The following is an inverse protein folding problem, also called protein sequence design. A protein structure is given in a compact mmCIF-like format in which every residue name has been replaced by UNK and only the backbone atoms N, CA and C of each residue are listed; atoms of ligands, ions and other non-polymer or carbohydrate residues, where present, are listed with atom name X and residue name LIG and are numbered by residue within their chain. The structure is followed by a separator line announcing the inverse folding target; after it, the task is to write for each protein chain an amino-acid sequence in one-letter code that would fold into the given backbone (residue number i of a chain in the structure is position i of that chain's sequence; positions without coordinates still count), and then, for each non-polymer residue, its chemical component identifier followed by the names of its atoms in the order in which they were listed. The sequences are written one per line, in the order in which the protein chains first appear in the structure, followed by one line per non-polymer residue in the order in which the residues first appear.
data_IF_052587242102
#
_entry.id   IF_052587242102
#
_cell.length_a   1.000
_cell.length_b   1.000
_cell.length_c   1.000
_cell.angle_alpha   90.00
_cell.angle_beta   90.00
_cell.angle_gamma   90.00
#
_symmetry.space_group_name_H-M   'P 1'
#
loop_
_entity.id
_entity.type
_entity.pdbx_description
1 polymer ?
#
# COMPACT_ATOMS: atom_id res chain seq x y z
N UNK A 1 38.61 9.25 -37.33
CA UNK A 1 37.99 9.41 -38.27
C UNK A 1 37.35 8.03 -38.83
N UNK A 2 36.20 8.19 -38.49
CA UNK A 2 35.26 7.28 -39.28
C UNK A 2 34.31 6.26 -38.36
N UNK A 3 33.47 6.53 -38.13
CA UNK A 3 31.93 5.83 -38.40
C UNK A 3 31.68 4.66 -37.50
N UNK A 4 30.88 4.83 -36.55
CA UNK A 4 29.89 3.61 -36.34
C UNK A 4 29.21 4.29 -35.17
N UNK A 5 27.95 4.71 -35.93
CA UNK A 5 26.72 5.11 -35.14
C UNK A 5 25.45 4.27 -35.67
N UNK A 6 24.72 3.60 -35.10
CA UNK A 6 23.24 3.27 -35.66
C UNK A 6 22.79 2.03 -34.52
N UNK A 7 21.47 1.76 -34.40
CA UNK A 7 20.64 0.91 -33.69
C UNK A 7 20.93 1.24 -32.15
N UNK A 8 19.89 2.11 -31.04
CA UNK A 8 19.05 1.53 -30.14
C UNK A 8 17.62 2.77 -30.84
N UNK A 9 16.76 2.29 -31.31
CA UNK A 9 15.43 2.91 -31.59
C UNK A 9 14.14 2.01 -32.14
N UNK A 10 13.97 1.24 -31.20
CA UNK A 10 12.69 0.97 -31.44
C UNK A 10 11.76 0.11 -30.76
N UNK A 11 11.80 1.09 -29.27
CA UNK A 11 10.89 0.24 -27.86
C UNK A 11 9.89 1.52 -27.80
N UNK A 12 10.01 2.68 -27.80
CA UNK A 12 9.12 3.94 -27.07
C UNK A 12 7.50 4.15 -27.90
N UNK A 13 7.25 3.12 -28.68
CA UNK A 13 6.16 3.44 -29.37
C UNK A 13 4.69 2.44 -29.29
N UNK A 14 5.67 1.13 -28.16
CA UNK A 14 4.70 0.43 -27.95
C UNK A 14 4.03 0.47 -26.43
N UNK A 15 3.98 1.44 -26.05
CA UNK A 15 4.00 1.50 -24.22
C UNK A 15 3.08 2.63 -24.47
N UNK A 16 2.39 3.35 -24.83
CA UNK A 16 1.53 4.67 -24.90
C UNK A 16 -0.25 3.65 -24.86
N UNK A 17 -0.15 2.59 -25.93
CA UNK A 17 -1.47 2.00 -25.86
C UNK A 17 -1.30 0.90 -24.48
N UNK A 18 -0.98 0.26 -23.70
CA UNK A 18 -1.19 -0.76 -22.89
C UNK A 18 -1.73 0.04 -21.35
N UNK A 19 -1.59 1.14 -21.57
CA UNK A 19 -1.63 2.57 -20.56
C UNK A 19 -3.30 2.48 -19.99
N UNK A 20 -3.62 2.61 -21.38
CA UNK A 20 -5.21 3.00 -21.63
C UNK A 20 -6.02 1.88 -21.22
N UNK A 21 -5.89 0.82 -21.27
CA UNK A 21 -6.00 -0.88 -20.88
C UNK A 21 -6.42 -1.25 -19.55
N UNK A 22 -5.38 -0.68 -18.55
CA UNK A 22 -5.47 -0.77 -17.20
C UNK A 22 -5.89 -0.16 -16.16
N UNK A 23 -6.24 1.29 -16.67
CA UNK A 23 -7.70 1.76 -15.81
C UNK A 23 -8.90 1.39 -16.16
N UNK A 24 -9.40 0.61 -17.26
CA UNK A 24 -10.32 -0.29 -17.52
C UNK A 24 -10.89 -1.12 -16.77
N UNK A 25 -9.82 -1.67 -15.68
CA UNK A 25 -9.81 -2.92 -15.18
C UNK A 25 -10.23 -3.22 -13.35
N UNK A 26 -10.80 -1.74 -13.19
CA UNK A 26 -10.82 -1.69 -12.18
C UNK A 26 -12.25 -1.32 -11.31
N UNK A 27 -12.81 -2.28 -12.22
CA UNK A 27 -14.40 -2.27 -11.38
C UNK A 27 -14.65 -3.61 -11.21
N UNK A 28 -15.17 -4.24 -10.09
CA UNK A 28 -15.55 -5.83 -9.63
C UNK A 28 -16.22 -6.28 -11.21
N UNK A 29 -16.45 -7.21 -11.84
CA UNK A 29 -17.12 -7.72 -12.52
C UNK A 29 -18.92 -7.33 -12.83
N UNK A 30 -18.54 -6.61 -13.77
CA UNK A 30 -20.05 -6.05 -14.73
C UNK A 30 -20.15 -4.98 -15.48
N UNK A 31 -19.27 -3.73 -14.57
CA UNK A 31 -19.73 -2.59 -15.05
C UNK A 31 -18.99 -2.19 -16.32
N UNK A 32 -19.52 -2.69 -17.66
CA UNK A 32 -19.42 -1.54 -19.25
C UNK A 32 -18.69 0.01 -18.58
N UNK A 33 -17.29 0.02 -18.67
CA UNK A 33 -17.47 2.01 -18.55
C UNK A 33 -17.65 2.48 -20.37
N UNK A 34 -18.55 2.62 -19.96
CA UNK A 34 -19.25 3.80 -20.64
C UNK A 34 -18.85 5.08 -20.65
N UNK A 35 -17.86 5.82 -21.23
CA UNK A 35 -17.55 6.65 -21.74
C UNK A 35 -19.08 7.58 -21.84
N UNK A 36 -18.73 8.56 -20.85
CA UNK A 36 -20.17 9.75 -20.98
C UNK A 36 -19.91 10.36 -21.82
N UNK A 37 -20.70 10.50 -22.78
CA UNK A 37 -20.34 12.19 -23.54
C UNK A 37 -21.19 13.04 -22.86
N UNK A 38 -20.50 13.81 -21.93
CA UNK A 38 -21.14 15.61 -21.57
C UNK A 38 -20.98 16.68 -22.35
N UNK A 39 -22.27 17.56 -22.68
CA UNK A 39 -21.37 18.66 -23.14
C UNK A 39 -23.12 19.71 -22.77
N UNK A 40 -22.68 20.85 -22.61
CA UNK A 40 -23.72 22.04 -22.11
C UNK A 40 -24.10 22.50 -23.43
N UNK A 41 -25.49 22.69 -23.51
CA UNK A 41 -26.34 23.03 -24.88
C UNK A 41 -27.18 24.22 -24.12
N UNK A 42 -27.42 25.54 -25.29
CA UNK A 42 -28.82 26.33 -25.17
C UNK A 42 -29.65 25.92 -25.83
N UNK A 43 -30.51 25.96 -25.25
CA UNK A 43 -31.56 26.03 -26.47
C UNK A 43 -32.19 27.41 -27.26
N UNK A 44 -32.53 26.77 -28.32
CA UNK A 44 -32.44 27.91 -29.44
C UNK A 44 -33.65 28.83 -29.29
N UNK A 45 -33.85 29.80 -29.63
CA UNK A 45 -35.40 30.44 -29.90
C UNK A 45 -36.37 29.86 -30.39
N UNK A 46 -36.00 28.75 -31.35
CA UNK A 46 -37.59 27.67 -31.49
C UNK A 46 -37.66 26.58 -31.01
N UNK A 47 -36.71 26.59 -29.54
CA UNK A 47 -37.26 25.64 -28.48
C UNK A 47 -36.26 24.19 -28.68
N UNK A 48 -35.07 24.47 -29.64
CA UNK A 48 -34.43 23.08 -29.96
C UNK A 48 -33.31 23.31 -29.60
N UNK A 49 -32.58 22.11 -29.35
CA UNK A 49 -31.54 21.75 -28.97
C UNK A 49 -30.22 20.93 -29.92
N UNK A 50 -28.78 21.11 -30.36
CA UNK A 50 -28.14 20.79 -30.85
C UNK A 50 -27.38 19.76 -30.29
N UNK A 51 -27.59 18.22 -31.17
CA UNK A 51 -26.83 16.96 -30.79
C UNK A 51 -25.58 17.18 -31.84
N UNK A 52 -24.42 17.30 -30.64
CA UNK A 52 -23.15 17.09 -31.43
C UNK A 52 -22.70 15.55 -32.47
N UNK A 53 -22.33 15.77 -32.75
CA UNK A 53 -21.92 14.45 -34.02
C UNK A 53 -21.54 13.54 -33.75
N UNK A 54 -20.85 13.70 -32.64
CA UNK A 54 -20.17 12.49 -31.53
C UNK A 54 -21.69 11.71 -30.87
N UNK A 55 -22.21 12.26 -30.06
CA UNK A 55 -23.45 12.17 -29.99
C UNK A 55 -24.39 11.38 -30.56
N UNK A 56 -24.80 11.79 -32.22
CA UNK A 56 -25.21 11.21 -32.74
C UNK A 56 -24.57 10.20 -33.75
N UNK A 57 -22.88 9.97 -33.33
CA UNK A 57 -23.16 8.67 -33.57
C UNK A 57 -23.05 7.40 -32.84
N UNK A 58 -22.92 7.81 -31.53
CA UNK A 58 -22.97 7.08 -30.94
C UNK A 58 -24.52 6.37 -30.58
N UNK A 59 -25.72 7.23 -30.87
CA UNK A 59 -27.08 6.50 -30.54
C UNK A 59 -27.14 6.24 -32.18
N UNK A 60 -26.31 6.27 -33.21
CA UNK A 60 -26.53 5.08 -34.54
C UNK A 60 -27.38 5.62 -35.20
N UNK A 61 -28.30 7.33 -34.95
CA UNK A 61 -29.09 7.85 -35.60
C UNK A 61 -28.69 7.76 -37.35
N UNK A 62 -28.83 6.50 -38.12
CA UNK A 62 -29.31 6.12 -39.35
C UNK A 62 -30.35 6.92 -39.75
N UNK A 63 -31.32 7.07 -38.74
CA UNK A 63 -32.56 7.38 -39.40
C UNK A 63 -33.25 8.65 -39.11
N UNK A 64 -33.62 9.64 -39.76
CA UNK A 64 -34.11 11.17 -39.23
C UNK A 64 -34.81 11.30 -37.80
N UNK A 65 -35.17 10.52 -37.06
CA UNK A 65 -35.49 10.53 -35.79
C UNK A 65 -35.24 9.95 -34.50
N UNK A 66 -35.59 10.36 -33.42
CA UNK A 66 -35.23 9.89 -32.15
C UNK A 66 -36.35 9.02 -31.40
N UNK A 67 -36.25 9.03 -30.54
CA UNK A 67 -37.28 7.82 -29.43
C UNK A 67 -36.98 8.95 -28.09
N UNK A 68 -38.21 10.02 -28.04
CA UNK A 68 -37.96 10.86 -26.83
C UNK A 68 -39.11 10.05 -25.92
N UNK A 69 -38.49 10.02 -24.56
CA UNK A 69 -39.16 9.61 -23.20
C UNK A 69 -39.01 10.19 -22.59
N UNK A 70 -40.16 11.05 -21.20
CA UNK A 70 -40.22 12.14 -20.47
C UNK A 70 -39.94 11.56 -19.09
N UNK A 71 -39.30 12.07 -18.37
CA UNK A 71 -39.51 11.29 -16.98
C UNK A 71 -39.74 12.42 -16.04
N UNK A 72 -40.94 12.96 -15.70
CA UNK A 72 -41.51 13.39 -15.09
C UNK A 72 -41.44 13.70 -13.40
N UNK A 73 -40.82 12.61 -12.82
CA UNK A 73 -40.56 12.60 -11.44
C UNK A 73 -39.27 13.35 -11.35
N UNK A 74 -37.95 12.71 -12.22
CA UNK A 74 -36.68 12.93 -12.35
C UNK A 74 -36.63 14.93 -13.18
N UNK A 75 -37.53 14.95 -13.99
CA UNK A 75 -37.42 16.59 -14.61
C UNK A 75 -36.14 15.80 -15.78
N UNK A 76 -36.07 15.05 -16.32
CA UNK A 76 -35.31 14.42 -17.42
C UNK A 76 -36.11 14.02 -18.41
N UNK A 77 -35.46 14.38 -19.85
CA UNK A 77 -35.96 13.95 -21.28
C UNK A 77 -34.53 12.65 -21.44
N UNK A 78 -34.90 11.73 -21.83
CA UNK A 78 -34.24 10.91 -22.08
C UNK A 78 -34.61 10.27 -23.92
N UNK A 79 -33.74 9.62 -24.35
CA UNK A 79 -33.45 9.91 -25.92
C UNK A 79 -32.62 8.49 -26.42
N UNK A 80 -33.46 7.85 -27.17
CA UNK A 80 -32.68 6.45 -27.47
C UNK A 80 -33.01 6.02 -28.81
N UNK A 81 -32.51 5.51 -29.57
CA UNK A 81 -32.74 5.25 -30.93
C UNK A 81 -33.86 4.11 -31.26
N UNK A 82 -34.33 3.18 -30.36
CA UNK A 82 -35.01 2.46 -30.47
C UNK A 82 -36.18 2.11 -28.81
N UNK A 83 -37.11 1.19 -28.73
CA UNK A 83 -37.69 1.31 -27.90
C UNK A 83 -39.37 2.39 -27.73
N UNK A 84 -40.16 2.52 -26.26
CA UNK A 84 -41.94 3.46 -26.28
C UNK A 84 -41.24 4.66 -25.97
N UNK A 85 -42.20 5.51 -27.02
CA UNK A 85 -41.52 7.06 -26.79
C UNK A 85 -42.34 7.35 -27.69
N UNK A 86 -41.88 8.76 -27.88
CA UNK A 86 -42.41 9.85 -28.89
C UNK A 86 -41.71 9.92 -29.77
N UNK A 87 -41.58 9.26 -31.70
CA UNK A 87 -40.76 9.62 -32.44
C UNK A 87 -40.40 11.37 -32.63
N UNK A 88 -39.04 11.47 -32.72
CA UNK A 88 -39.14 12.98 -32.76
C UNK A 88 -37.90 13.62 -33.94
N UNK A 89 -38.57 13.85 -35.02
CA UNK A 89 -37.52 14.33 -36.48
C UNK A 89 -36.36 14.90 -35.48
N UNK A 90 -35.15 15.01 -36.71
CA UNK A 90 -33.54 15.60 -36.22
C UNK A 90 -33.56 15.92 -37.52
N UNK A 91 -33.64 17.65 -37.16
CA UNK A 91 -33.35 18.29 -38.58
C UNK A 91 -31.85 18.13 -39.27
N UNK A 92 -31.28 18.79 -40.21
CA UNK A 92 -30.15 18.31 -41.42
C UNK A 92 -29.10 18.93 -40.26
N UNK A 93 -29.16 19.84 -39.14
CA UNK A 93 -28.32 20.57 -38.38
C UNK A 93 -28.22 19.77 -37.44
N UNK A 94 -29.00 18.83 -37.00
CA UNK A 94 -28.56 17.73 -35.82
C UNK A 94 -29.55 18.41 -34.64
N UNK A 95 -30.22 19.03 -34.78
CA UNK A 95 -31.65 19.73 -33.82
C UNK A 95 -32.63 19.01 -33.44
N UNK A 96 -33.07 19.11 -32.31
CA UNK A 96 -34.37 18.46 -32.32
C UNK A 96 -34.98 19.64 -31.25
N UNK A 97 -36.22 19.61 -31.42
CA UNK A 97 -37.47 20.75 -31.47
C UNK A 97 -38.39 19.56 -30.07
N UNK A 98 -37.89 20.52 -28.51
CA UNK A 98 -38.47 20.16 -27.16
C UNK A 98 -39.83 20.84 -27.36
N UNK A 99 -40.75 20.28 -27.58
CA UNK A 99 -42.19 20.83 -27.25
C UNK A 99 -42.56 21.99 -26.75
N UNK A 100 -42.76 23.05 -26.13
CA UNK A 100 -43.44 24.16 -25.40
C UNK A 100 -44.13 22.93 -24.15
N UNK A 101 -45.11 22.38 -24.32
CA UNK A 101 -45.88 21.89 -22.77
C UNK A 101 -44.40 21.62 -22.37
N UNK A 102 -43.22 20.31 -22.69
CA UNK A 102 -42.57 20.33 -21.89
C UNK A 102 -41.32 21.16 -21.34
N UNK A 103 -40.59 22.44 -22.30
CA UNK A 103 -40.48 23.52 -21.83
C UNK A 103 -40.95 24.08 -20.70
N UNK A 104 -42.23 24.43 -20.89
CA UNK A 104 -42.93 24.98 -19.33
C UNK A 104 -42.73 24.19 -18.61
N UNK A 105 -42.91 22.80 -18.78
CA UNK A 105 -42.94 21.58 -17.34
C UNK A 105 -41.55 21.46 -16.64
N UNK A 106 -40.67 22.04 -16.97
CA UNK A 106 -39.03 21.95 -17.19
C UNK A 106 -39.02 23.12 -16.35
N UNK A 107 -39.56 23.97 -16.70
CA UNK A 107 -38.79 25.50 -16.27
C UNK A 107 -37.61 26.02 -17.44
N UNK A 108 -37.62 25.33 -18.49
CA UNK A 108 -36.69 25.34 -19.72
C UNK A 108 -37.13 27.05 -20.46
N UNK A 109 -36.29 28.06 -20.30
CA UNK A 109 -36.97 28.91 -21.59
C UNK A 109 -35.55 29.02 -22.73
N UNK A 110 -36.10 30.06 -23.70
CA UNK A 110 -34.89 30.08 -24.76
C UNK A 110 -33.44 30.92 -24.31
N UNK A 111 -32.54 30.49 -24.18
CA UNK A 111 -31.35 30.79 -23.44
C UNK A 111 -30.87 29.71 -22.37
N UNK A 112 -31.52 28.58 -22.02
CA UNK A 112 -31.54 28.18 -20.98
C UNK A 112 -30.26 27.06 -21.17
N UNK A 113 -29.30 26.86 -20.35
CA UNK A 113 -27.84 26.24 -20.70
C UNK A 113 -28.79 24.69 -19.67
N UNK A 114 -28.61 23.63 -20.83
CA UNK A 114 -29.09 22.13 -20.66
C UNK A 114 -27.93 21.28 -20.25
N UNK A 115 -27.76 20.22 -19.88
CA UNK A 115 -26.51 18.96 -20.34
C UNK A 115 -27.00 17.89 -20.64
N UNK A 116 -26.59 17.70 -21.74
CA UNK A 116 -26.57 16.72 -22.67
C UNK A 116 -25.70 15.44 -22.38
N UNK A 117 -26.28 14.44 -21.57
CA UNK A 117 -25.74 13.42 -21.35
C UNK A 117 -25.85 12.22 -21.77
N UNK A 118 -24.86 11.59 -22.61
CA UNK A 118 -24.88 9.86 -23.18
C UNK A 118 -24.55 9.14 -22.47
N UNK A 119 -25.24 7.86 -22.22
CA UNK A 119 -24.77 6.85 -21.72
C UNK A 119 -24.98 5.43 -22.87
N UNK A 120 -23.94 4.92 -23.53
CA UNK A 120 -24.36 3.81 -24.79
C UNK A 120 -25.07 4.49 -25.54
N UNK A 121 -26.12 3.69 -26.03
CA UNK A 121 -27.28 4.15 -27.00
C UNK A 121 -28.15 5.02 -26.23
N UNK A 122 -28.74 5.62 -24.95
CA UNK A 122 -29.23 5.90 -24.45
C UNK A 122 -28.67 7.99 -23.79
N UNK A 123 -28.92 8.80 -24.63
CA UNK A 123 -29.16 10.18 -23.92
C UNK A 123 -30.28 10.91 -22.89
N UNK A 124 -29.94 11.63 -22.31
CA UNK A 124 -30.67 12.04 -21.07
C UNK A 124 -30.19 13.74 -21.39
N UNK A 125 -31.53 14.64 -21.64
CA UNK A 125 -30.99 16.47 -21.38
C UNK A 125 -32.23 16.25 -20.03
N UNK A 126 -31.05 17.32 -19.38
CA UNK A 126 -31.48 17.16 -17.81
C UNK A 126 -30.69 18.77 -17.64
N UNK A 127 -31.59 20.09 -16.79
CA UNK A 127 -31.57 21.07 -16.56
C UNK A 127 -29.48 21.34 -16.27
N UNK A 128 -29.11 21.07 -15.78
CA UNK A 128 -27.24 21.05 -15.35
C UNK A 128 -27.02 19.85 -16.38
N UNK A 129 -25.33 20.53 -16.76
CA UNK A 129 -24.53 19.69 -17.17
C UNK A 129 -24.29 19.17 -16.10
N UNK A 130 -23.94 17.61 -15.99
CA UNK A 130 -23.32 16.33 -15.11
C UNK A 130 -21.67 17.41 -15.26
N UNK A 131 -21.04 17.86 -13.84
CA UNK A 131 -19.55 18.59 -14.26
C UNK A 131 -18.63 17.27 -13.37
N UNK A 132 -17.34 17.43 -13.25
CA UNK A 132 -16.54 17.02 -12.47
C UNK A 132 -16.53 17.38 -10.99
N UNK A 133 -17.08 16.65 -10.26
CA UNK A 133 -17.01 17.06 -9.07
C UNK A 133 -15.99 17.77 -8.22
N UNK A 134 -14.67 17.92 -8.48
CA UNK A 134 -13.24 18.23 -8.68
C UNK A 134 -13.29 19.99 -9.09
N UNK A 135 -13.38 19.83 -10.91
CA UNK A 135 -12.60 21.15 -11.26
C UNK A 135 -14.07 21.36 -12.34
N UNK A 136 -15.20 20.93 -12.10
CA UNK A 136 -16.13 21.52 -12.99
C UNK A 136 -16.82 21.22 -14.08
N UNK A 137 -15.31 21.04 -15.04
CA UNK A 137 -15.11 20.33 -16.17
C UNK A 137 -16.18 19.23 -16.54
N UNK A 138 -17.08 19.70 -17.77
CA UNK A 138 -18.08 18.42 -18.23
C UNK A 138 -17.76 17.67 -19.62
N UNK A 139 -16.58 17.57 -19.59
CA UNK A 139 -15.29 16.90 -20.26
C UNK A 139 -14.80 15.54 -19.92
N UNK A 140 -14.95 14.19 -20.65
CA UNK A 140 -14.46 13.15 -20.26
C UNK A 140 -14.62 12.83 -19.13
N UNK A 141 -15.77 12.74 -18.43
CA UNK A 141 -16.60 12.27 -17.18
C UNK A 141 -16.55 11.13 -16.90
N UNK A 142 -16.25 10.21 -15.87
CA UNK A 142 -16.60 9.09 -15.51
C UNK A 142 -17.07 9.00 -14.37
N UNK A 143 -18.13 7.56 -14.30
CA UNK A 143 -18.98 7.83 -13.07
C UNK A 143 -18.32 6.96 -12.54
N UNK A 144 -18.17 7.52 -11.00
CA UNK A 144 -17.21 6.52 -9.75
C UNK A 144 -18.43 6.64 -8.88
N UNK A 145 -18.95 5.56 -8.51
CA UNK A 145 -19.87 5.42 -7.28
C UNK A 145 -21.33 5.95 -8.01
N UNK A 146 -21.60 7.45 -7.20
CA UNK A 146 -22.56 8.26 -7.58
C UNK A 146 -21.95 9.90 -8.02
N UNK A 147 -20.53 9.96 -8.42
CA UNK A 147 -20.22 11.15 -8.63
C UNK A 147 -19.52 11.17 -9.52
N UNK A 148 -19.47 12.58 -11.07
CA UNK A 148 -18.98 12.23 -11.79
C UNK A 148 -17.29 13.06 -11.19
N UNK A 149 -16.25 12.42 -12.03
CA UNK A 149 -15.15 13.04 -12.11
C UNK A 149 -14.32 12.34 -13.58
N UNK A 150 -13.95 13.80 -14.17
CA UNK A 150 -12.96 13.75 -15.79
C UNK A 150 -11.72 12.89 -15.46
N UNK A 151 -11.91 12.61 -16.50
CA UNK A 151 -9.80 12.00 -16.73
C UNK A 151 -8.78 12.30 -16.45
N UNK A 152 -8.73 13.88 -16.67
CA UNK A 152 -8.00 14.70 -15.78
C UNK A 152 -7.80 14.60 -14.30
N UNK A 153 -8.39 15.09 -14.00
CA UNK A 153 -8.73 15.26 -12.15
C UNK A 153 -8.62 13.59 -11.59
N UNK A 154 -8.68 12.39 -12.65
CA UNK A 154 -8.68 10.93 -12.14
C UNK A 154 -6.86 10.99 -11.84
N UNK A 155 -6.78 10.97 -13.16
CA UNK A 155 -4.95 11.20 -13.50
C UNK A 155 -3.92 11.78 -12.84
N UNK A 156 -4.43 13.14 -12.92
CA UNK A 156 -3.72 14.00 -11.94
C UNK A 156 -3.63 13.56 -10.42
N UNK A 157 -5.13 13.40 -9.42
CA UNK A 157 -4.71 12.48 -8.60
C UNK A 157 -4.11 11.29 -8.19
N UNK A 158 -3.90 10.27 -9.36
CA UNK A 158 -3.56 9.33 -9.16
C UNK A 158 -1.51 9.94 -9.34
N UNK A 159 -1.42 10.84 -9.86
CA UNK A 159 -0.10 11.15 -10.21
C UNK A 159 0.34 11.67 -9.16
N UNK A 160 -0.13 12.69 -8.37
CA UNK A 160 -0.17 13.04 -6.78
C UNK A 160 -0.12 11.93 -5.64
N UNK A 161 -0.88 11.00 -5.72
CA UNK A 161 -0.75 9.77 -4.92
C UNK A 161 0.49 9.38 -5.31
N UNK A 162 1.16 8.58 -6.71
CA UNK A 162 2.15 7.93 -6.79
C UNK A 162 3.46 8.88 -6.15
N UNK A 163 3.64 9.90 -6.22
CA UNK A 163 4.27 10.74 -5.94
C UNK A 163 4.27 10.96 -4.57
N UNK A 164 3.77 11.00 -3.88
CA UNK A 164 3.78 10.55 -2.46
C UNK A 164 4.27 9.49 -1.93
N UNK A 165 3.57 8.12 -2.60
CA UNK A 165 4.50 6.97 -2.22
C UNK A 165 5.83 7.31 -2.78
N UNK A 166 5.86 7.48 -3.88
CA UNK A 166 7.65 7.46 -4.28
C UNK A 166 8.63 8.10 -3.42
N UNK A 167 8.32 8.97 -2.87
CA UNK A 167 9.09 10.42 -2.11
C UNK A 167 8.98 9.67 -0.33
N UNK A 168 8.04 8.94 0.25
CA UNK A 168 8.36 8.08 1.27
C UNK A 168 8.64 6.89 1.56
N UNK A 169 8.92 6.29 0.58
CA UNK A 169 9.89 5.26 0.15
C UNK A 169 10.99 5.41 -0.36
N UNK A 170 11.48 6.19 -1.17
CA UNK A 170 12.64 6.64 -1.44
C UNK A 170 13.90 7.18 -0.74
N UNK A 171 12.99 7.91 0.67
CA UNK A 171 13.67 8.25 1.64
C UNK A 171 14.17 7.07 2.86
N UNK A 172 12.98 6.42 2.42
CA UNK A 172 13.15 4.87 3.40
C UNK A 172 14.38 4.29 2.62
N UNK A 173 14.15 4.23 1.51
CA UNK A 173 15.41 3.41 0.86
C UNK A 173 16.52 3.96 0.65
N UNK A 174 16.67 5.54 0.67
CA UNK A 174 18.24 5.91 0.92
C UNK A 174 18.70 5.93 2.30
N UNK A 175 17.64 6.23 3.58
CA UNK A 175 18.76 6.02 4.87
C UNK A 175 18.61 4.59 4.31
N UNK A 176 18.04 3.61 4.04
CA UNK A 176 18.59 2.20 4.50
C UNK A 176 19.42 1.78 4.02
N UNK A 177 20.15 2.35 2.81
CA UNK A 177 21.72 2.15 2.19
C UNK A 177 22.11 2.50 2.43
N UNK A 178 22.11 3.76 3.01
CA UNK A 178 23.67 4.57 3.70
C UNK A 178 23.50 3.24 5.05
N UNK A 179 22.51 2.90 6.13
CA UNK A 179 22.88 2.25 6.98
C UNK A 179 23.03 0.94 7.10
N UNK A 180 23.34 0.55 5.59
CA UNK A 180 23.95 -0.94 5.26
C UNK A 180 25.45 -0.93 5.10
N UNK A 181 25.46 0.22 4.07
CA UNK A 181 27.00 0.90 4.27
C UNK A 181 27.95 1.15 5.13
N UNK A 182 26.61 2.16 5.98
CA UNK A 182 27.84 2.33 7.52
C UNK A 182 27.96 1.02 8.75
N UNK A 183 26.80 -0.41 8.54
CA UNK A 183 26.95 -1.37 9.33
C UNK A 183 27.97 -2.33 8.85
N UNK A 184 29.06 -2.32 7.72
CA UNK A 184 30.15 -3.09 7.28
C UNK A 184 31.41 -2.46 7.96
N UNK A 185 31.21 -1.34 8.45
CA UNK A 185 32.38 -1.10 9.28
C UNK A 185 32.38 -0.99 10.74
N UNK A 186 31.57 -1.51 11.33
CA UNK A 186 31.11 -1.75 12.92
C UNK A 186 31.91 -0.50 13.58
N UNK A 187 31.84 0.08 13.38
CA UNK A 187 32.10 1.87 14.21
C UNK A 187 31.10 2.59 14.88
N UNK A 188 30.36 2.02 14.60
CA UNK A 188 28.55 1.95 15.77
C UNK A 188 27.63 0.88 15.31
N UNK A 189 27.69 0.14 16.25
CA UNK A 189 26.37 -0.42 16.90
C UNK A 189 25.11 -0.65 16.47
N UNK A 190 24.58 0.64 16.26
CA UNK A 190 23.76 1.33 16.34
C UNK A 190 23.23 0.77 14.75
N UNK A 191 24.21 1.31 13.67
CA UNK A 191 24.35 1.07 12.35
C UNK A 191 23.49 -0.55 11.90
N UNK A 192 23.71 -1.44 12.42
CA UNK A 192 22.99 -2.57 12.25
C UNK A 192 21.77 -2.38 12.94
N UNK A 193 21.51 -1.88 13.69
CA UNK A 193 20.16 -1.75 14.49
C UNK A 193 19.65 -0.80 13.55
N UNK A 194 19.99 0.13 13.04
CA UNK A 194 18.50 0.77 11.49
C UNK A 194 18.83 0.38 10.46
N UNK A 195 19.64 -0.31 10.52
CA UNK A 195 19.65 -1.62 8.70
C UNK A 195 18.92 -2.00 9.01
N UNK A 196 18.88 -2.76 10.22
CA UNK A 196 17.83 -4.22 10.55
C UNK A 196 16.66 -3.58 9.96
N UNK A 197 16.56 -2.09 10.80
CA UNK A 197 14.61 -2.22 11.51
C UNK A 197 14.32 -0.91 10.24
N UNK A 198 15.40 -0.20 9.44
CA UNK A 198 14.79 0.57 8.24
C UNK A 198 13.87 -0.76 7.06
N UNK A 199 15.28 -1.56 6.68
CA UNK A 199 15.20 -2.82 5.67
C UNK A 199 13.96 -3.71 6.25
N UNK A 200 13.24 -3.84 7.41
CA UNK A 200 12.03 -4.35 7.86
C UNK A 200 11.20 -3.98 6.94
N UNK A 201 11.28 -2.36 7.66
CA UNK A 201 10.15 -1.55 6.98
C UNK A 201 9.72 -1.51 5.91
N UNK A 202 10.52 -0.76 5.21
CA UNK A 202 10.97 -1.34 3.57
C UNK A 202 9.92 -2.06 2.98
N UNK A 203 10.86 -3.48 3.64
CA UNK A 203 10.17 -5.44 2.75
C UNK A 203 8.87 -4.85 3.57
N UNK A 204 8.04 -4.25 4.73
CA UNK A 204 6.85 -4.91 5.24
C UNK A 204 5.78 -3.80 4.22
N UNK A 205 6.51 -2.55 4.11
CA UNK A 205 5.52 -1.65 3.66
C UNK A 205 5.63 -1.94 1.61
N UNK A 206 6.32 -2.58 0.64
CA UNK A 206 6.55 -2.67 -0.54
C UNK A 206 5.54 -4.40 -0.69
N UNK A 207 5.37 -4.61 0.76
CA UNK A 207 4.51 -6.41 0.45
C UNK A 207 3.12 -5.86 0.82
N UNK A 208 2.78 -4.33 1.28
CA UNK A 208 1.51 -4.10 1.86
C UNK A 208 1.18 -3.52 0.13
N UNK A 209 1.55 -2.75 -0.33
CA UNK A 209 1.07 -2.38 -1.63
C UNK A 209 1.17 -3.13 -2.83
N UNK A 210 1.38 -4.47 -2.17
CA UNK A 210 1.17 -5.89 -3.52
C UNK A 210 2.44 -6.43 -3.96
N UNK A 211 3.57 -5.97 -3.64
CA UNK A 211 5.01 -6.97 -3.97
C UNK A 211 4.71 -8.19 -3.22
N UNK A 212 5.02 -9.40 -3.80
CA UNK A 212 5.05 -10.39 -3.68
C UNK A 212 6.51 -11.17 -3.49
N UNK A 213 6.00 -11.85 -2.28
CA UNK A 213 7.54 -12.04 -1.78
C UNK A 213 8.82 -13.04 -2.55
N UNK A 214 8.46 -13.09 -3.78
CA UNK A 214 9.30 -14.33 -4.60
C UNK A 214 9.53 -12.91 -5.65
N UNK A 215 9.20 -12.09 -5.73
CA UNK A 215 9.60 -10.74 -6.35
C UNK A 215 10.98 -10.59 -6.20
N UNK A 216 12.20 -10.20 -6.60
CA UNK A 216 13.74 -10.15 -6.76
C UNK A 216 14.19 -9.00 -5.49
N UNK A 217 13.68 -7.67 -5.65
CA UNK A 217 13.67 -7.03 -4.73
C UNK A 217 13.33 -6.64 -3.12
N UNK A 218 12.10 -7.86 -3.13
CA UNK A 218 11.97 -8.41 -1.92
C UNK A 218 12.60 -9.55 -1.32
N UNK A 219 13.72 -10.55 -2.10
CA UNK A 219 14.25 -11.46 -2.13
C UNK A 219 15.72 -10.69 -1.71
N UNK A 220 15.84 -9.50 -1.83
CA UNK A 220 17.41 -9.10 -1.63
C UNK A 220 16.89 -8.54 -0.08
N UNK A 221 16.01 -7.94 -0.32
CA UNK A 221 16.03 -7.01 1.17
C UNK A 221 15.40 -7.76 2.23
N UNK A 222 15.13 -9.57 2.28
CA UNK A 222 15.15 -10.90 3.25
C UNK A 222 16.49 -10.53 3.40
N UNK A 223 17.13 -11.48 2.17
CA UNK A 223 18.85 -11.75 2.52
C UNK A 223 19.75 -10.90 3.32
N UNK A 224 19.61 -9.51 2.80
CA UNK A 224 20.18 -8.81 3.74
C UNK A 224 19.57 -8.19 5.13
N UNK A 225 18.34 -8.23 5.72
CA UNK A 225 17.77 -8.76 6.65
C UNK A 225 18.32 -9.69 7.57
N UNK A 226 18.66 -11.05 6.97
CA UNK A 226 18.75 -12.41 7.66
C UNK A 226 20.13 -11.84 8.10
N UNK A 227 21.36 -11.87 7.23
CA UNK A 227 23.06 -11.48 7.51
C UNK A 227 23.03 -10.26 8.70
N UNK A 228 22.24 -9.18 8.24
CA UNK A 228 22.35 -8.42 9.31
C UNK A 228 21.34 -8.91 10.89
N UNK A 229 20.59 -9.88 10.48
CA UNK A 229 19.87 -10.40 11.77
C UNK A 229 21.68 -10.94 13.15
N UNK A 230 21.85 -11.73 12.21
CA UNK A 230 22.41 -12.58 13.09
C UNK A 230 23.89 -11.67 13.79
N UNK A 231 24.27 -10.83 13.49
CA UNK A 231 24.59 -9.59 14.09
C UNK A 231 24.04 -9.01 15.14
N UNK A 232 23.30 -8.51 15.00
CA UNK A 232 21.75 -8.07 15.46
C UNK A 232 21.51 -8.74 16.97
N UNK A 233 21.84 -9.67 16.69
CA UNK A 233 21.41 -10.96 17.90
C UNK A 233 22.06 -11.26 19.00
N UNK A 234 23.41 -10.59 18.32
CA UNK A 234 24.54 -11.25 18.97
C UNK A 234 24.93 -9.84 19.79
N UNK A 235 24.64 -8.38 19.36
CA UNK A 235 24.42 -6.98 19.84
C UNK A 235 23.63 -7.03 21.06
N UNK A 236 22.67 -7.45 20.86
CA UNK A 236 21.13 -7.57 21.67
C UNK A 236 21.85 -8.24 23.06
N UNK A 237 21.87 -9.72 22.63
CA UNK A 237 22.19 -10.39 23.88
C UNK A 237 23.79 -9.79 24.33
N UNK A 238 24.71 -9.09 24.39
CA UNK A 238 26.00 -8.86 24.94
C UNK A 238 25.60 -7.15 25.48
N UNK A 239 24.72 -6.59 25.03
CA UNK A 239 24.39 -5.35 25.72
C UNK A 239 22.89 -5.57 26.74
N UNK A 240 22.62 -6.87 26.65
CA UNK A 240 21.73 -7.03 27.88
C UNK A 240 22.06 -7.60 29.44
N UNK A 241 23.35 -8.38 28.41
CA UNK A 241 24.02 -9.67 29.69
C UNK A 241 25.38 -8.92 30.19
N UNK A 242 25.73 -7.47 29.12
CA UNK A 242 26.96 -6.48 30.36
C UNK A 242 26.27 -5.92 31.60
N UNK A 243 24.60 -5.60 31.19
CA UNK A 243 24.22 -5.25 32.85
C UNK A 243 23.65 -5.70 33.40
N UNK A 244 23.46 -7.08 33.12
CA UNK A 244 23.25 -8.12 33.91
C UNK A 244 24.69 -8.35 35.07
N UNK A 245 25.92 -8.50 34.26
CA UNK A 245 27.10 -8.69 34.95
C UNK A 245 27.49 -7.69 35.73
N UNK A 246 27.34 -6.09 35.41
CA UNK A 246 27.27 -5.14 36.97
C UNK A 246 27.00 -5.61 37.84
N UNK A 247 25.76 -5.72 37.80
CA UNK A 247 24.36 -5.59 38.81
C UNK A 247 24.24 -7.17 39.90
N UNK A 248 24.83 -7.94 38.94
CA UNK A 248 24.23 -9.64 39.45
C UNK A 248 25.82 -10.56 40.52
N UNK A 249 25.62 -11.09 41.27
CA UNK A 249 26.00 -11.86 41.67
C UNK A 249 27.30 -12.54 41.32
N UNK A 250 26.48 -13.24 39.97
CA UNK A 250 26.83 -14.46 38.98
C UNK A 250 27.85 -13.36 38.01
N UNK A 251 28.76 -12.33 37.76
CA UNK A 251 28.76 -11.31 37.12
C UNK A 251 30.11 -12.56 35.86
N UNK A 252 30.62 -13.05 36.66
CA UNK A 252 31.83 -13.82 35.93
C UNK A 252 31.23 -14.90 35.06
N UNK A 253 29.82 -15.40 35.45
CA UNK A 253 29.49 -15.85 34.43
C UNK A 253 28.90 -15.48 33.29
N UNK A 254 28.05 -14.37 33.74
CA UNK A 254 27.85 -13.29 32.58
C UNK A 254 28.88 -12.95 31.74
N UNK A 255 30.07 -12.64 32.26
CA UNK A 255 31.27 -12.52 31.21
C UNK A 255 31.75 -13.85 30.67
N UNK A 256 31.73 -14.74 31.00
CA UNK A 256 31.66 -16.14 30.20
C UNK A 256 30.50 -16.33 28.57
N UNK A 257 29.38 -15.78 29.21
CA UNK A 257 28.68 -15.85 27.92
C UNK A 257 28.88 -15.12 27.41
N UNK A 258 29.19 -13.56 27.50
CA UNK A 258 29.53 -12.50 26.61
C UNK A 258 30.68 -12.72 25.97
N UNK A 259 31.84 -13.22 26.70
CA UNK A 259 32.83 -13.72 25.48
C UNK A 259 32.37 -14.96 24.27
N UNK A 260 32.10 -15.70 24.79
CA UNK A 260 31.51 -16.63 23.49
C UNK A 260 30.67 -16.36 22.45
N UNK A 261 29.50 -15.49 22.91
CA UNK A 261 29.02 -14.95 22.08
C UNK A 261 30.08 -13.52 21.08
N UNK A 262 30.96 -13.11 21.63
CA UNK A 262 31.79 -11.91 21.01
C UNK A 262 32.44 -12.87 20.06
N UNK A 263 33.49 -13.81 19.82
CA UNK A 263 33.43 -14.72 19.11
C UNK A 263 32.65 -14.93 18.05
N UNK A 264 31.33 -15.80 18.43
CA UNK A 264 30.34 -15.44 17.04
C UNK A 264 30.21 -14.57 16.48
N UNK A 265 30.04 -13.13 17.34
CA UNK A 265 29.53 -12.21 16.84
C UNK A 265 30.77 -11.64 15.77
N UNK A 266 31.93 -11.62 15.84
CA UNK A 266 32.54 -11.43 15.18
C UNK A 266 32.57 -11.92 13.49
N UNK A 267 32.18 -13.81 13.94
CA UNK A 267 32.07 -14.60 13.10
C UNK A 267 30.87 -14.15 11.74
N UNK A 268 29.95 -13.34 12.47
CA UNK A 268 29.00 -12.88 11.65
C UNK A 268 29.20 -11.83 11.31
N UNK A 269 30.00 -10.90 11.70
CA UNK A 269 30.36 -9.80 11.34
C UNK A 269 30.96 -9.72 10.15
N UNK A 270 31.87 -10.46 10.01
CA UNK A 270 32.99 -11.11 8.54
C UNK A 270 31.95 -11.62 7.52
N UNK A 271 30.95 -12.38 8.08
CA UNK A 271 29.43 -12.58 7.02
C UNK A 271 28.83 -11.42 6.94
N UNK A 272 28.75 -10.32 7.75
CA UNK A 272 28.04 -9.37 6.93
C UNK A 272 28.88 -8.71 5.90
N UNK A 273 30.45 -8.44 6.23
CA UNK A 273 31.25 -7.12 5.48
C UNK A 273 31.28 -7.97 4.48
N UNK A 274 31.53 -9.48 4.38
CA UNK A 274 31.56 -10.00 2.74
C UNK A 274 30.48 -9.89 1.95
N UNK A 275 28.98 -10.25 2.67
CA UNK A 275 27.48 -10.84 1.94
C UNK A 275 26.85 -9.05 1.60
N UNK A 276 27.13 -8.19 2.68
CA UNK A 276 25.90 -7.18 2.50
C UNK A 276 26.63 -6.56 1.07
N UNK A 277 27.63 -6.11 1.30
CA UNK A 277 27.93 -5.16 0.15
C UNK A 277 27.85 -5.90 -1.52
N UNK A 278 27.53 -7.16 -1.57
CA UNK A 278 27.04 -8.49 -2.57
C UNK A 278 25.57 -7.95 -3.18
N UNK A 279 24.69 -8.00 -1.70
CA UNK A 279 23.78 -8.07 -1.69
C UNK A 279 22.89 -6.82 -1.90
N UNK A 280 23.23 -6.03 -1.43
CA UNK A 280 23.15 -3.77 -1.32
C UNK A 280 23.99 -3.53 -2.34
N UNK A 281 23.99 -4.16 -3.62
CA UNK A 281 24.54 -3.38 -4.81
C UNK A 281 24.19 -2.40 -5.81
N UNK A 282 24.98 -1.98 -7.04
CA UNK A 282 24.25 -1.21 -7.90
C UNK A 282 22.78 -1.77 -8.54
N UNK A 283 23.05 -3.32 -8.58
CA UNK A 283 22.16 -3.95 -8.81
C UNK A 283 20.79 -3.84 -8.35
N UNK A 284 20.87 -4.02 -7.17
CA UNK A 284 19.75 -3.75 -5.99
C UNK A 284 19.48 -1.96 -5.84
N UNK A 285 20.30 -1.25 -6.22
CA UNK A 285 19.97 -0.11 -6.17
C UNK A 285 19.53 0.23 -7.90
N UNK A 286 19.54 -0.27 -9.23
CA UNK A 286 18.94 -0.48 -10.23
C UNK A 286 17.32 -1.11 -10.42
N UNK A 287 17.13 -2.25 -9.30
CA UNK A 287 16.46 -3.24 -9.41
C UNK A 287 15.26 -1.62 -8.42
N UNK A 288 15.55 -1.06 -7.32
CA UNK A 288 14.67 -0.45 -6.68
C UNK A 288 13.92 0.57 -8.01
N UNK A 289 15.22 1.03 -8.72
CA UNK A 289 14.38 2.70 -9.46
C UNK A 289 13.32 1.58 -11.02
N UNK A 290 13.76 0.96 -10.86
CA UNK A 290 12.92 -0.39 -11.88
C UNK A 290 11.34 -0.75 -11.08
N UNK A 291 11.41 -1.12 -9.48
CA UNK A 291 10.35 -1.11 -9.25
C UNK A 291 9.72 0.36 -8.78
N UNK A 292 10.18 1.76 -8.73
CA UNK A 292 9.74 3.01 -8.44
C UNK A 292 9.17 3.84 -9.62
N UNK A 293 9.78 3.60 -10.63
CA UNK A 293 9.10 4.12 -12.14
C UNK A 293 8.56 3.36 -12.95
N UNK A 294 8.75 1.67 -12.88
CA UNK A 294 7.76 0.94 -13.62
C UNK A 294 6.78 0.41 -12.86
N UNK A 295 6.40 -0.05 -11.75
CA UNK A 295 5.67 -0.95 -10.88
C UNK A 295 4.71 -0.10 -9.95
N UNK A 296 5.54 0.89 -9.25
CA UNK A 296 5.17 1.36 -8.02
C UNK A 296 3.97 2.13 -8.56
N UNK A 297 3.41 2.55 -9.75
CA UNK A 297 2.15 3.28 -10.38
C UNK A 297 0.75 2.39 -10.40
N UNK A 298 1.41 1.26 -10.45
CA UNK A 298 0.12 -0.17 -10.72
C UNK A 298 -0.12 -0.46 -9.11
N UNK A 299 1.11 -0.97 -8.42
CA UNK A 299 0.91 -1.15 -7.27
C UNK A 299 0.26 -0.49 -6.11
N UNK A 300 0.24 0.61 -6.65
CA UNK A 300 -0.43 2.00 -5.77
C UNK A 300 -1.77 2.10 -6.24
N UNK A 301 -2.23 1.92 -7.42
CA UNK A 301 -3.78 2.40 -8.20
C UNK A 301 -4.70 1.00 -7.54
N UNK A 302 -3.81 -0.04 -7.55
CA UNK A 302 -4.77 -1.47 -7.36
C UNK A 302 -4.75 -1.46 -5.87
N UNK A 303 -4.02 -0.68 -4.98
CA UNK A 303 -4.01 -0.49 -3.68
C UNK A 303 -5.74 -0.49 -3.01
N UNK A 304 -6.37 -0.88 -2.52
CA UNK A 304 -7.42 -0.51 -1.95
C UNK A 304 -7.04 -0.72 0.07
N UNK A 305 -6.60 0.44 0.24
CA UNK A 305 -6.07 0.44 1.82
C UNK A 305 -6.75 0.32 2.76
N UNK A 306 -7.89 0.58 2.63
CA UNK A 306 -9.00 -0.07 3.83
C UNK A 306 -9.00 -1.19 3.88
N UNK A 307 -8.96 -2.01 2.62
CA UNK A 307 -9.49 -3.40 2.48
C UNK A 307 -7.78 -4.05 3.23
N UNK A 308 -6.71 -3.64 2.55
CA UNK A 308 -5.50 -4.51 3.18
C UNK A 308 -5.52 -4.13 4.09
N UNK A 309 -5.39 -3.34 5.09
CA UNK A 309 -5.34 -2.94 6.10
C UNK A 309 -5.94 -4.06 7.14
N UNK A 310 -7.28 -3.73 7.17
CA UNK A 310 -8.48 -4.61 7.34
C UNK A 310 -7.53 -5.88 7.22
N UNK A 311 -7.58 -6.82 6.54
CA UNK A 311 -6.49 -8.11 6.46
C UNK A 311 -5.75 -8.16 6.92
N UNK A 312 -4.83 -7.17 7.36
CA UNK A 312 -3.88 -7.20 8.96
C UNK A 312 -3.81 -7.56 10.01
N UNK A 313 -4.87 -6.56 10.14
CA UNK A 313 -5.70 -6.33 11.24
C UNK A 313 -6.63 -7.66 11.77
N UNK A 314 -7.27 -8.67 10.89
CA UNK A 314 -7.98 -9.72 11.16
C UNK A 314 -6.42 -10.68 11.50
N UNK A 315 -5.74 -10.74 10.67
CA UNK A 315 -4.45 -11.74 10.62
C UNK A 315 -3.99 -11.34 12.50
N UNK A 316 -3.71 -9.95 12.94
CA UNK A 316 -3.90 -9.96 14.26
C UNK A 316 -4.87 -10.64 15.17
N UNK A 317 -5.86 -10.50 15.21
CA UNK A 317 -6.90 -10.56 15.88
C UNK A 317 -6.92 -12.15 15.72
N UNK A 318 -6.84 -13.36 15.16
CA UNK A 318 -6.67 -14.45 14.82
C UNK A 318 -5.01 -14.88 15.18
N UNK A 319 -4.22 -14.37 15.61
CA UNK A 319 -3.12 -14.35 16.27
C UNK A 319 -3.61 -14.62 17.66
N UNK A 320 -3.98 -13.03 18.22
CA UNK A 320 -4.07 -12.72 20.10
C UNK A 320 -5.39 -14.01 19.97
N UNK A 321 -6.45 -14.62 19.42
CA UNK A 321 -7.17 -15.90 19.74
C UNK A 321 -6.73 -16.75 19.93
N UNK A 322 -5.87 -16.85 18.75
CA UNK A 322 -4.77 -18.41 18.81
C UNK A 322 -4.03 -18.49 20.25
N UNK A 323 -3.31 -17.13 20.42
CA UNK A 323 -2.96 -17.38 21.48
C UNK A 323 -3.45 -17.18 23.07
N UNK A 324 -4.80 -17.03 22.94
CA UNK A 324 -5.97 -17.03 24.04
C UNK A 324 -6.40 -18.30 24.44
N UNK A 325 -6.16 -19.08 23.31
CA UNK A 325 -6.62 -20.55 23.48
C UNK A 325 -5.23 -21.48 24.26
N UNK A 326 -4.30 -21.31 24.33
CA UNK A 326 -3.07 -21.40 25.24
C UNK A 326 -3.35 -21.62 26.19
N UNK A 327 -3.85 -22.94 26.48
CA UNK A 327 -3.77 -23.49 28.43
C UNK A 327 -2.32 -22.82 28.95
N UNK A 328 -1.18 -23.58 28.52
CA UNK A 328 -0.11 -23.37 29.27
C UNK A 328 0.60 -22.30 28.56
N UNK A 329 0.21 -21.12 29.11
CA UNK A 329 0.83 -19.21 27.95
C UNK A 329 2.73 -19.48 28.44
N UNK A 330 3.11 -19.85 29.34
CA UNK A 330 4.70 -20.16 29.52
C UNK A 330 5.79 -21.34 28.66
N UNK A 331 4.64 -22.32 28.18
CA UNK A 331 5.26 -23.46 27.28
C UNK A 331 6.03 -22.72 25.58
N UNK A 332 6.71 -23.13 25.56
CA UNK A 332 7.26 -22.66 24.01
C UNK A 332 6.39 -22.61 23.23
N UNK A 333 5.71 -23.17 22.94
CA UNK A 333 3.90 -22.53 21.94
C UNK A 333 3.37 -21.86 22.78
N UNK A 334 3.19 -21.24 23.73
CA UNK A 334 2.14 -20.19 24.16
C UNK A 334 3.53 -19.20 24.34
N UNK A 335 4.63 -19.00 23.66
CA UNK A 335 5.59 -18.07 23.94
C UNK A 335 5.73 -17.76 22.07
N UNK A 336 5.56 -18.62 21.45
CA UNK A 336 6.06 -18.59 19.83
C UNK A 336 4.21 -17.94 19.66
N UNK A 337 3.23 -18.65 20.24
CA UNK A 337 2.06 -17.69 19.59
C UNK A 337 2.16 -15.83 20.28
N UNK A 338 2.82 -15.84 21.39
CA UNK A 338 2.92 -14.56 21.72
C UNK A 338 3.83 -14.02 21.24
N UNK A 339 5.15 -14.40 20.40
CA UNK A 339 6.01 -13.72 19.39
C UNK A 339 4.95 -13.46 18.04
N UNK A 340 4.47 -14.03 17.49
CA UNK A 340 3.42 -14.42 16.55
C UNK A 340 2.42 -13.18 16.52
N UNK A 341 1.63 -12.63 17.81
CA UNK A 341 1.41 -11.03 17.87
C UNK A 341 2.03 -10.26 17.40
N UNK A 342 2.95 -10.19 18.39
CA UNK A 342 4.16 -8.79 18.57
C UNK A 342 4.28 -9.26 17.18
N UNK A 343 4.82 -9.52 16.37
CA UNK A 343 5.55 -10.04 14.64
C UNK A 343 4.13 -8.83 14.12
N UNK A 344 2.90 -9.70 14.00
CA UNK A 344 1.66 -8.54 13.30
C UNK A 344 1.79 -7.09 14.11
N UNK A 345 1.70 -7.16 15.29
CA UNK A 345 1.93 -5.58 15.90
C UNK A 345 3.19 -5.03 15.29
N UNK A 346 4.01 -5.36 15.46
CA UNK A 346 5.34 -4.61 14.42
C UNK A 346 4.92 -4.16 13.07
N UNK A 347 3.99 -5.18 12.34
CA UNK A 347 3.69 -4.92 10.83
C UNK A 347 2.40 -3.68 10.75
N UNK A 348 1.54 -3.86 11.88
CA UNK A 348 0.62 -3.12 11.74
C UNK A 348 1.12 -1.57 12.18
N UNK A 349 1.86 -1.42 12.81
CA UNK A 349 2.64 -0.12 13.32
C UNK A 349 3.45 0.34 12.27
N UNK A 350 4.15 -0.62 11.64
CA UNK A 350 4.84 0.16 10.25
C UNK A 350 4.10 0.86 9.35
N UNK A 351 2.81 -0.20 8.85
CA UNK A 351 2.12 0.25 7.89
C UNK A 351 1.10 1.14 8.52
N UNK A 352 0.59 1.76 9.72
CA UNK A 352 0.02 2.60 10.08
C UNK A 352 0.87 4.13 10.34
N UNK A 353 1.88 3.71 10.75
CA UNK A 353 2.95 5.04 10.60
C UNK A 353 3.19 5.08 8.87
N UNK A 354 3.45 4.46 7.90
CA UNK A 354 3.47 5.14 6.71
C UNK A 354 2.53 5.95 6.40
N UNK A 355 1.33 5.15 6.42
CA UNK A 355 0.24 5.60 6.22
C UNK A 355 -0.31 6.96 6.72
N UNK A 356 0.38 7.20 7.94
CA UNK A 356 -0.06 8.53 8.57
C UNK A 356 0.91 9.73 7.59
N UNK A 357 2.06 9.53 7.00
CA UNK A 357 2.70 10.11 5.84
C UNK A 357 2.12 10.40 4.41
N UNK A 358 1.33 9.08 4.38
CA UNK A 358 1.05 9.54 2.74
C UNK A 358 -0.13 9.44 2.88
N UNK A 359 -0.91 9.55 3.44
CA UNK A 359 -2.57 9.60 3.29
C UNK A 359 -2.77 10.93 4.58
N UNK A 360 -3.49 12.01 4.14
CA UNK A 360 -4.49 12.76 4.79
C UNK A 360 -5.26 12.60 6.53
N UNK A 361 -5.84 10.59 6.40
CA UNK A 361 -6.47 10.44 7.57
C UNK A 361 -5.30 10.25 8.49
N UNK A 362 -5.31 10.63 10.10
CA UNK A 362 -4.39 10.56 10.90
C UNK A 362 -4.40 8.84 11.40
N UNK A 363 -3.58 8.44 11.29
CA UNK A 363 -3.22 6.96 11.46
C UNK A 363 -2.33 6.78 13.03
N UNK A 364 -2.81 7.77 13.92
CA UNK A 364 -1.19 8.10 14.90
C UNK A 364 -1.89 7.22 15.80
N UNK A 365 -3.12 6.96 16.49
CA UNK A 365 -3.53 6.48 17.45
C UNK A 365 -3.47 4.85 16.89
N UNK A 366 -3.98 4.26 15.98
CA UNK A 366 -3.68 3.12 15.54
C UNK A 366 -2.21 2.51 15.70
N UNK A 367 -1.46 3.31 15.37
CA UNK A 367 0.00 3.15 15.42
C UNK A 367 0.47 2.96 16.73
N UNK A 368 0.20 3.97 17.84
CA UNK A 368 0.63 3.99 18.98
C UNK A 368 0.68 3.07 20.01
N UNK A 369 -0.88 2.19 19.48
CA UNK A 369 -1.74 1.41 20.29
C UNK A 369 -1.06 0.04 19.49
N UNK A 370 -0.51 -0.26 19.06
CA UNK A 370 0.37 -1.48 18.43
C UNK A 370 1.92 -1.14 18.45
N UNK A 371 2.24 -0.40 18.81
CA UNK A 371 3.88 0.28 19.33
C UNK A 371 3.43 -0.30 21.08
N UNK A 372 2.26 0.18 21.52
CA UNK A 372 2.28 -0.33 22.85
C UNK A 372 2.43 -1.84 23.14
N UNK A 373 1.43 -2.67 22.66
CA UNK A 373 1.60 -4.48 22.12
C UNK A 373 3.17 -4.64 21.97
N UNK A 374 3.55 -4.15 21.20
CA UNK A 374 5.04 -4.72 20.50
C UNK A 374 6.40 -4.34 22.13
N UNK A 375 5.94 -3.39 22.17
CA UNK A 375 6.84 -2.96 24.04
C UNK A 375 6.36 -4.07 24.67
N UNK A 376 5.25 -4.15 24.75
CA UNK A 376 4.89 -4.95 26.36
C UNK A 376 5.49 -6.39 26.14
N UNK A 377 5.22 -6.34 25.59
CA UNK A 377 5.21 -8.19 24.89
C UNK A 377 7.42 -8.51 24.16
N UNK A 378 8.00 -7.62 24.13
CA UNK A 378 9.28 -7.42 23.92
C UNK A 378 10.28 -8.29 24.57
N UNK A 379 10.14 -7.63 26.12
CA UNK A 379 11.19 -8.26 26.93
C UNK A 379 10.82 -9.84 27.24
N UNK A 380 9.57 -10.06 27.33
CA UNK A 380 8.91 -11.57 27.47
C UNK A 380 10.11 -12.28 26.09
N UNK A 381 9.84 -11.59 24.75
CA UNK A 381 10.36 -13.05 24.02
C UNK A 381 11.52 -12.57 24.04
N UNK A 382 12.55 -11.47 24.35
CA UNK A 382 14.03 -11.25 24.58
C UNK A 382 14.56 -12.35 25.56
N UNK A 383 13.64 -12.29 26.68
CA UNK A 383 14.04 -13.43 27.67
C UNK A 383 14.15 -14.65 27.65
N UNK A 384 12.81 -15.40 26.25
CA UNK A 384 12.87 -16.50 26.07
C UNK A 384 14.38 -16.51 25.31
N UNK A 385 14.12 -15.88 24.11
CA UNK A 385 15.66 -16.28 23.24
C UNK A 385 16.67 -16.50 23.96
N UNK A 386 17.11 -14.99 25.17
CA UNK A 386 18.39 -15.44 26.65
C UNK A 386 18.19 -16.81 26.94
N UNK A 387 17.32 -17.51 27.51
CA UNK A 387 16.61 -18.79 27.96
C UNK A 387 17.52 -19.86 27.40
N UNK A 388 17.08 -19.79 25.62
CA UNK A 388 17.55 -20.75 24.86
C UNK A 388 19.28 -20.71 24.29
N UNK A 389 19.35 -19.13 24.43
CA UNK A 389 21.11 -18.91 23.88
C UNK A 389 22.01 -19.44 25.22
N UNK A 390 22.16 -18.97 26.60
CA UNK A 390 21.96 -19.48 27.95
C UNK A 390 22.06 -20.94 27.87
N UNK A 391 21.46 -21.99 27.28
CA UNK A 391 21.23 -23.48 26.95
C UNK A 391 22.23 -23.78 26.29
N UNK A 392 22.10 -23.40 24.84
CA UNK A 392 23.40 -23.35 23.41
C UNK A 392 24.69 -23.07 24.53
N UNK A 393 25.02 -22.03 24.64
CA UNK A 393 26.43 -21.71 25.28
C UNK A 393 26.79 -22.47 26.67
N UNK A 394 25.89 -22.65 27.29
CA UNK A 394 26.81 -24.22 28.38
C UNK A 394 27.45 -25.07 27.92
N UNK A 395 27.08 -25.63 27.09
CA UNK A 395 27.60 -26.98 26.30
C UNK A 395 28.71 -26.82 25.80
N UNK A 396 29.20 -25.35 25.35
CA UNK A 396 30.49 -24.78 24.97
C UNK A 396 31.45 -24.51 26.15
N UNK A 397 30.85 -23.74 27.58
CA UNK A 397 31.55 -23.38 28.44
C UNK A 397 31.96 -24.42 29.21
N UNK A 398 32.07 -25.73 29.09
CA UNK A 398 32.34 -26.59 29.98
C UNK A 398 32.00 -26.44 31.39
N UNK A 399 30.81 -25.98 31.98
CA UNK A 399 30.66 -25.30 32.95
C UNK A 399 29.10 -25.81 33.56
N UNK A 400 29.00 -27.10 33.99
CA UNK A 400 27.92 -27.57 34.33
C UNK A 400 27.69 -27.28 36.02
N UNK A 401 28.08 -26.02 36.24
CA UNK A 401 28.22 -25.46 37.61
C UNK A 401 26.71 -24.99 37.95
N UNK A 402 26.28 -25.42 39.12
CA UNK A 402 25.04 -25.42 39.65
C UNK A 402 24.16 -23.69 39.94
N UNK A 403 25.62 -22.70 39.04
CA UNK A 403 24.91 -21.30 39.10
C UNK A 403 24.68 -20.98 37.23
N UNK A 404 24.67 -21.84 36.56
CA UNK A 404 24.54 -22.08 35.10
C UNK A 404 22.67 -22.22 35.67
N UNK A 405 23.01 -22.84 36.35
CA UNK A 405 20.99 -23.79 36.69
C UNK A 405 20.62 -22.50 37.61
N UNK A 406 21.35 -21.78 38.05
CA UNK A 406 20.60 -20.72 39.14
C UNK A 406 20.20 -19.20 38.22
N UNK A 407 21.28 -19.26 37.24
CA UNK A 407 21.15 -17.87 36.16
C UNK A 407 19.54 -18.38 35.61
N UNK A 408 19.78 -19.38 34.53
CA UNK A 408 18.64 -19.77 34.16
C UNK A 408 16.99 -20.00 34.53
N UNK A 409 16.79 -19.90 35.95
CA UNK A 409 15.98 -20.51 36.84
C UNK A 409 15.68 -18.77 37.54
N UNK A 410 16.51 -17.96 37.16
CA UNK A 410 15.87 -16.37 37.59
C UNK A 410 15.53 -15.94 36.51
N UNK A 411 15.80 -16.22 35.24
CA UNK A 411 15.58 -16.00 33.63
C UNK A 411 14.12 -16.22 33.40
N UNK A 412 13.76 -17.59 34.18
CA UNK A 412 12.58 -18.57 33.98
C UNK A 412 11.49 -17.51 34.81
N UNK A 413 12.05 -17.38 35.97
CA UNK A 413 10.93 -16.64 37.06
C UNK A 413 10.55 -15.25 36.75
N UNK A 414 11.46 -14.29 35.86
CA UNK A 414 10.86 -13.35 35.05
C UNK A 414 10.37 -13.57 34.20
N UNK A 415 10.33 -14.39 33.51
CA UNK A 415 9.87 -14.61 32.49
C UNK A 415 8.01 -14.69 32.52
N UNK A 416 8.18 -16.26 33.66
CA UNK A 416 6.81 -16.37 34.17
C UNK A 416 6.10 -14.96 35.08
N UNK A 417 7.28 -14.19 35.49
CA UNK A 417 6.33 -12.87 36.17
C UNK A 417 5.90 -12.17 34.79
N UNK A 418 6.54 -11.95 33.76
CA UNK A 418 6.36 -11.05 32.80
C UNK A 418 4.80 -11.77 32.12
N UNK A 419 5.07 -12.93 31.62
CA UNK A 419 3.87 -13.36 31.56
C UNK A 419 2.52 -13.43 31.99
N UNK A 420 2.29 -13.63 32.94
CA UNK A 420 1.20 -13.55 34.20
C UNK A 420 0.82 -11.96 33.92
N UNK A 421 1.38 -11.00 32.92
CA UNK A 421 1.11 -9.59 33.33
C UNK A 421 0.39 -9.34 31.60
N UNK A 422 0.72 -10.04 30.87
CA UNK A 422 0.07 -9.78 29.65
C UNK A 422 -1.57 -9.91 29.34
N UNK A 423 -1.68 -8.67 28.74
CA UNK A 423 -3.28 -8.05 28.79
C UNK A 423 -3.59 -8.19 27.21
N UNK A 424 -4.40 -8.87 26.87
CA UNK A 424 -4.45 -9.06 25.09
C UNK A 424 -6.16 -9.05 25.19
#
# INVERSE_FOLDING_TARGET
MGKYYAYISLSFWFFTLHVRENICNLTSKGSVNVKIISATRIIDDMGRVVFPNNARKALNLEEDYLIMRIDNKKHLINFSSSGRGKKVPIDESGRIPISPEYMNKLGWETGTEIGLFMQGEEGVLQGNAPSCVICGSNQALLLIKKTHVCEDCIHTGTEASVERWSAVLGDLFQEYKEYCEKAVTFTNTEDVHKARTKGRRLRTLIHFIGIKKDHPLYKCLKEAHDVLGKVRENDVFIEAFDKEAENNKYSELYSKFIQKVEEEREEHRNELKQKLPHIIDDEFSVRWTTFSQDELKDSVVKLDIDTALKQYEKKFDERVFKYKEIKDKKSDKGLDALHSVRKQAKKLRYICSFLNEVQSIDYTRKSKQYKKVQKDYGDIIDLRDWIHETRSLSENIQDDSDDVKKVRKQLNQRLKKLVKQVEL
#
